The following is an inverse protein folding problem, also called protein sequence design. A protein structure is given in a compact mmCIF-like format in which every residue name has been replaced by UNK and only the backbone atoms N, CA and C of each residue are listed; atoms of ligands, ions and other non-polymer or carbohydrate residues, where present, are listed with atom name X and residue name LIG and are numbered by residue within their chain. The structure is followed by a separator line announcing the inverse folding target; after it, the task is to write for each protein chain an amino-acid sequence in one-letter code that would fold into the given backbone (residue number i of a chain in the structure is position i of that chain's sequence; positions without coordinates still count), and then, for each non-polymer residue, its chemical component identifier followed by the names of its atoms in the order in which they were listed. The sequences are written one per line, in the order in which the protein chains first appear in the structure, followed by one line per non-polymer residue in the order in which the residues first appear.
data_IF_304163404503
#
_entry.id   IF_304163404503
#
_cell.length_a   1.000
_cell.length_b   1.000
_cell.length_c   1.000
_cell.angle_alpha   90.00
_cell.angle_beta   90.00
_cell.angle_gamma   90.00
#
_symmetry.space_group_name_H-M   'P 1'
#
loop_
_entity.id
_entity.type
_entity.pdbx_description
1 polymer ?
#
# COMPACT_ATOMS: atom_id res chain seq x y z
N UNK A 1 7.63 -1.01 -3.43
CA UNK A 1 6.86 -0.09 -3.23
C UNK A 1 6.29 -0.25 -4.71
N UNK A 2 5.24 0.27 -5.26
CA UNK A 2 4.37 0.81 -6.61
C UNK A 2 4.06 2.03 -6.94
N UNK A 3 5.30 2.87 -7.11
CA UNK A 3 5.08 4.33 -7.00
C UNK A 3 5.63 5.13 -8.22
N UNK A 4 4.61 5.83 -8.89
CA UNK A 4 5.26 6.40 -9.95
C UNK A 4 4.54 7.94 -9.75
N UNK A 5 4.94 9.12 -10.11
CA UNK A 5 4.97 10.20 -10.02
C UNK A 5 5.41 11.39 -11.62
N UNK A 6 4.62 11.70 -11.91
CA UNK A 6 4.37 12.88 -12.89
C UNK A 6 4.44 14.28 -12.57
N UNK A 7 5.89 14.76 -12.39
CA UNK A 7 5.73 16.82 -11.79
C UNK A 7 5.65 17.32 -12.98
N UNK A 8 4.75 18.38 -13.06
CA UNK A 8 4.47 19.66 -14.12
C UNK A 8 4.82 20.97 -13.22
N UNK A 9 5.67 21.44 -13.77
CA UNK A 9 6.09 23.02 -13.54
C UNK A 9 5.63 23.62 -14.27
N UNK A 10 4.45 25.12 -13.55
CA UNK A 10 3.96 26.08 -14.15
C UNK A 10 4.47 26.95 -13.57
N UNK A 11 3.67 28.29 -13.62
CA UNK A 11 4.05 30.02 -13.43
C UNK A 11 3.09 29.32 -12.02
N UNK A 12 2.37 28.79 -11.92
CA UNK A 12 1.27 28.50 -10.39
C UNK A 12 1.95 28.03 -9.25
N UNK A 13 2.73 27.25 -9.50
CA UNK A 13 3.41 26.21 -8.98
C UNK A 13 3.65 25.08 -9.46
N UNK A 14 3.46 23.71 -8.76
CA UNK A 14 3.84 22.59 -9.22
C UNK A 14 1.79 21.70 -9.51
N UNK A 15 1.78 20.81 -10.52
CA UNK A 15 1.31 19.58 -10.17
C UNK A 15 1.48 18.45 -10.29
N UNK A 16 0.52 17.18 -10.09
CA UNK A 16 0.87 16.04 -10.07
C UNK A 16 0.14 14.88 -10.34
N UNK A 17 0.62 14.19 -11.11
CA UNK A 17 -0.18 12.83 -11.14
C UNK A 17 0.08 11.78 -11.13
N UNK A 18 0.05 10.72 -9.86
CA UNK A 18 0.47 10.34 -9.06
C UNK A 18 0.07 8.69 -9.10
N UNK A 19 0.37 7.58 -9.25
CA UNK A 19 0.01 6.32 -10.07
C UNK A 19 0.81 5.50 -8.62
N UNK A 20 -0.29 5.16 -7.93
CA UNK A 20 0.10 3.73 -6.68
C UNK A 20 -0.35 2.58 -7.03
N UNK A 21 0.03 1.94 -6.94
CA UNK A 21 -0.10 -0.16 -7.39
C UNK A 21 -0.31 -0.69 -6.38
N UNK A 22 -0.55 -1.75 -6.38
CA UNK A 22 -0.36 -3.20 -5.55
C UNK A 22 0.62 -4.33 -6.54
N UNK A 23 0.43 -3.90 -8.00
CA UNK A 23 1.08 -4.59 -8.88
C UNK A 23 2.41 -3.88 -8.89
N UNK A 24 3.88 -5.06 -9.88
CA UNK A 24 4.70 -4.99 -9.87
C UNK A 24 4.81 -4.00 -11.56
N UNK A 25 5.87 -3.32 -11.63
CA UNK A 25 5.90 -2.88 -12.99
C UNK A 25 6.72 -3.80 -14.07
N UNK A 26 6.30 -5.06 -14.02
CA UNK A 26 6.78 -6.42 -15.37
C UNK A 26 5.87 -6.79 -15.51
N UNK A 27 6.07 -6.72 -17.17
CA UNK A 27 5.06 -7.64 -18.30
C UNK A 27 4.53 -8.83 -17.88
N UNK A 28 5.41 -10.24 -17.53
CA UNK A 28 5.07 -11.17 -17.51
C UNK A 28 4.27 -11.43 -16.36
N UNK A 29 4.44 -10.80 -15.18
CA UNK A 29 3.40 -10.86 -14.05
C UNK A 29 2.22 -10.26 -14.15
N UNK A 30 2.20 -8.77 -14.54
CA UNK A 30 0.95 -8.10 -15.50
C UNK A 30 0.05 -9.07 -16.18
N UNK A 31 0.53 -10.15 -16.98
CA UNK A 31 -0.30 -11.13 -17.32
C UNK A 31 -0.98 -12.15 -16.53
N UNK A 32 -0.19 -12.36 -15.75
CA UNK A 32 -0.82 -13.47 -14.56
C UNK A 32 -1.54 -12.71 -13.54
N UNK A 33 -1.33 -12.01 -12.77
CA UNK A 33 -1.66 -10.99 -11.78
C UNK A 33 -3.21 -10.71 -11.72
N UNK A 34 -3.68 -10.88 -10.85
CA UNK A 34 -4.75 -9.42 -10.20
C UNK A 34 -4.40 -8.34 -9.67
N UNK A 35 -3.96 -7.35 -10.04
CA UNK A 35 -3.29 -6.07 -9.68
C UNK A 35 -4.36 -4.95 -9.52
N UNK A 36 -4.33 -3.67 -8.62
CA UNK A 36 -4.68 -2.70 -8.82
C UNK A 36 -4.12 -1.31 -9.07
N UNK A 37 -4.19 -0.60 -9.85
CA UNK A 37 -3.83 0.60 -9.67
C UNK A 37 -4.64 1.84 -9.96
N UNK A 38 -4.19 2.91 -8.48
CA UNK A 38 -4.66 3.76 -8.88
C UNK A 38 -4.29 5.34 -9.09
N UNK A 39 -4.36 5.99 -10.17
CA UNK A 39 -4.22 7.49 -10.77
C UNK A 39 -4.89 8.68 -9.93
N UNK A 40 -4.13 9.83 -9.62
CA UNK A 40 -4.96 9.83 -9.63
C UNK A 40 -3.91 12.06 -9.46
N UNK A 41 -4.93 12.95 -9.75
CA UNK A 41 -4.38 14.24 -9.47
C UNK A 41 -4.67 15.03 -8.37
N UNK A 42 -4.50 14.16 -7.20
CA UNK A 42 -4.56 15.24 -5.94
C UNK A 42 -3.74 15.68 -5.41
N UNK A 43 -3.24 17.30 -5.15
CA UNK A 43 -2.54 17.87 -4.80
C UNK A 43 -1.38 17.55 -3.62
N UNK A 44 -2.25 16.72 -2.39
CA UNK A 44 -2.06 16.44 -1.26
C UNK A 44 -0.97 15.53 -1.64
N UNK A 45 -1.81 14.01 -2.02
CA UNK A 45 -1.10 12.48 -2.39
C UNK A 45 0.30 12.61 -3.37
N UNK A 46 0.46 14.29 -4.64
CA UNK A 46 1.31 14.58 -4.96
C UNK A 46 2.18 14.46 -4.25
N UNK A 47 2.14 15.80 -3.45
CA UNK A 47 3.52 15.87 -2.49
C UNK A 47 3.55 15.24 -1.44
N UNK A 48 2.85 14.49 -0.85
CA UNK A 48 3.51 13.08 -0.26
C UNK A 48 4.24 12.51 -0.74
N UNK A 49 3.60 11.67 -2.57
CA UNK A 49 4.74 10.91 -2.72
C UNK A 49 6.02 11.44 -3.39
N UNK A 50 6.22 13.01 -3.70
CA UNK A 50 7.47 13.43 -3.78
C UNK A 50 8.47 13.73 -3.14
N UNK A 51 7.94 13.64 -1.68
CA UNK A 51 8.60 13.68 -0.76
C UNK A 51 8.84 12.17 -0.12
N UNK A 52 8.58 11.25 -0.69
CA UNK A 52 8.66 9.88 -0.44
C UNK A 52 10.27 9.77 -1.31
N UNK A 53 9.81 10.43 -2.59
CA UNK A 53 10.93 10.28 -3.29
C UNK A 53 12.18 11.01 -3.12
N UNK A 54 12.02 12.20 -2.54
CA UNK A 54 12.98 13.03 -1.67
C UNK A 54 14.23 12.21 -1.00
N UNK A 55 12.83 11.96 0.10
CA UNK A 55 13.80 11.00 1.49
C UNK A 55 14.40 9.68 0.41
N UNK A 56 13.35 9.07 -0.42
CA UNK A 56 14.87 8.10 -0.79
C UNK A 56 15.98 8.26 -1.34
N UNK A 57 15.91 9.18 -2.02
CA UNK A 57 17.23 10.23 -3.00
C UNK A 57 18.64 10.02 -1.70
N UNK A 58 17.93 10.72 -0.52
CA UNK A 58 18.91 10.79 0.48
C UNK A 58 19.24 9.77 1.85
N UNK A 59 18.75 9.13 1.20
CA UNK A 59 18.51 7.38 2.02
C UNK A 59 17.77 8.07 3.77
N UNK A 60 16.60 8.38 3.59
CA UNK A 60 16.28 8.89 4.43
C UNK A 60 14.62 7.91 4.54
N UNK A 61 14.02 7.90 5.81
CA UNK A 61 12.56 7.35 5.94
C UNK A 61 11.45 8.48 6.04
N UNK A 62 10.35 7.95 5.42
CA UNK A 62 9.20 9.39 5.27
C UNK A 62 8.27 9.04 6.47
N UNK A 63 8.42 10.41 7.76
CA UNK A 63 7.97 10.09 8.90
C UNK A 63 6.70 10.55 8.90
N UNK A 64 6.35 11.20 8.28
CA UNK A 64 4.90 12.21 7.93
C UNK A 64 4.23 11.59 6.70
N UNK A 65 3.36 11.05 6.74
CA UNK A 65 2.00 11.02 5.41
C UNK A 65 0.65 11.05 6.16
N UNK A 66 -0.02 11.66 5.62
CA UNK A 66 -1.54 11.47 6.08
C UNK A 66 -2.74 11.07 5.27
N UNK A 67 -2.16 10.96 3.72
CA UNK A 67 -3.06 10.32 2.90
C UNK A 67 -2.52 9.50 2.25
N UNK A 68 -1.03 9.12 2.16
CA UNK A 68 -0.54 7.98 1.89
C UNK A 68 0.08 7.40 3.36
N UNK A 69 0.25 5.54 3.35
CA UNK A 69 0.86 4.98 3.60
C UNK A 69 1.97 4.41 3.26
N UNK A 70 2.93 4.87 4.41
CA UNK A 70 4.34 4.76 3.82
C UNK A 70 5.51 3.59 5.21
N UNK A 71 5.49 2.33 4.41
CA UNK A 71 6.28 1.45 5.36
C UNK A 71 7.80 2.34 5.56
N UNK A 72 8.76 1.82 6.45
CA UNK A 72 8.10 0.87 7.78
C UNK A 72 7.59 2.18 8.75
N UNK A 73 7.51 3.36 8.75
CA UNK A 73 7.11 4.29 10.16
C UNK A 73 5.42 4.61 9.53
N UNK A 74 5.21 4.83 8.44
CA UNK A 74 3.55 5.01 9.02
C UNK A 74 2.59 3.58 8.41
N UNK A 75 3.03 2.68 7.91
CA UNK A 75 2.06 1.84 7.16
C UNK A 75 1.28 0.61 8.16
N UNK A 76 1.77 0.46 9.13
CA UNK A 76 1.82 -0.28 9.94
C UNK A 76 0.98 0.37 11.56
N UNK A 77 1.22 1.84 11.45
CA UNK A 77 0.70 2.39 12.84
C UNK A 77 -0.70 2.61 12.37
N UNK A 78 -1.06 3.22 11.21
CA UNK A 78 -1.91 3.72 10.68
C UNK A 78 -3.03 2.73 10.24
N UNK A 79 -2.84 1.62 9.74
CA UNK A 79 -3.59 -0.10 10.18
C UNK A 79 -4.00 -0.16 11.41
N UNK A 80 -2.98 -0.15 11.99
CA UNK A 80 -3.62 -0.19 13.82
C UNK A 80 -4.58 0.96 14.45
N UNK A 81 -4.16 1.94 13.88
CA UNK A 81 -5.24 2.89 14.31
C UNK A 81 -6.61 2.72 13.57
N UNK A 82 -6.60 2.05 12.39
CA UNK A 82 -8.25 1.95 11.54
C UNK A 82 -8.34 0.39 12.63
N UNK A 83 -7.92 -0.21 12.78
CA UNK A 83 -7.91 -1.11 13.24
C UNK A 83 -9.20 -0.61 14.90
N UNK A 84 -7.89 -0.39 15.64
CA UNK A 84 -8.82 0.17 17.20
C UNK A 84 -10.21 1.35 16.90
N UNK A 85 -10.58 1.94 15.58
CA UNK A 85 -11.35 2.94 15.33
C UNK A 85 -12.45 2.27 15.50
N UNK A 86 -12.31 0.89 14.25
CA UNK A 86 -13.50 -0.12 14.15
C UNK A 86 -13.91 -0.52 15.56
N UNK A 87 -12.69 -1.52 16.17
CA UNK A 87 -12.78 -2.09 17.60
C UNK A 87 -13.77 -1.22 18.72
N UNK A 88 -13.25 -0.09 18.95
CA UNK A 88 -13.74 1.10 19.70
C UNK A 88 -15.29 1.16 18.76
N UNK A 89 -16.31 1.31 17.97
CA UNK A 89 -17.18 1.32 17.52
C UNK A 89 -17.91 -0.21 17.69
N UNK A 90 -17.58 -1.33 17.59
CA UNK A 90 -17.88 -2.17 18.25
C UNK A 90 -18.38 -2.46 19.64
N UNK A 91 -17.51 -2.05 20.16
CA UNK A 91 -17.68 -1.52 21.79
C UNK A 91 -18.36 -0.80 22.13
N UNK A 92 -19.00 0.37 21.32
CA UNK A 92 -19.58 0.98 21.31
C UNK A 92 -21.13 0.47 21.32
N UNK A 93 -21.23 -0.78 20.59
CA UNK A 93 -22.32 -1.51 20.04
C UNK A 93 -22.80 -1.25 18.87
N UNK A 94 -21.69 -0.60 17.71
CA UNK A 94 -22.05 -0.08 16.59
C UNK A 94 -21.92 -1.16 15.77
N UNK A 95 -22.70 -1.30 14.63
CA UNK A 95 -22.31 -2.70 13.42
C UNK A 95 -20.79 -1.82 12.79
N UNK A 96 -19.65 -3.00 13.50
CA UNK A 96 -18.61 -2.78 12.84
C UNK A 96 -17.93 -4.34 12.49
N UNK A 97 -16.79 -3.72 11.20
CA UNK A 97 -16.71 -5.30 10.33
C UNK A 97 -15.20 -4.80 9.77
N UNK A 98 -14.55 -5.57 9.35
CA UNK A 98 -13.29 -5.36 8.55
C UNK A 98 -12.82 -6.63 7.09
N UNK A 99 -12.67 -6.04 5.93
CA UNK A 99 -12.60 -7.15 5.06
C UNK A 99 -11.10 -6.50 4.31
N UNK A 100 -10.20 -8.18 4.62
CA UNK A 100 -8.91 -7.52 4.27
C UNK A 100 -8.05 -8.46 3.47
N UNK A 101 -7.92 -7.92 2.11
CA UNK A 101 -7.41 -8.99 1.42
C UNK A 101 -5.85 -8.50 0.72
N UNK A 102 -4.95 -9.34 1.52
CA UNK A 102 -3.83 -9.84 1.42
C UNK A 102 -2.86 -11.32 0.93
N UNK A 103 -1.44 -11.18 0.36
CA UNK A 103 -1.57 -12.55 0.03
C UNK A 103 -0.73 -13.14 1.35
N UNK A 104 -0.21 -12.15 2.13
CA UNK A 104 0.08 -13.12 3.19
C UNK A 104 0.23 -12.35 4.73
N UNK A 105 -0.04 -13.06 5.97
CA UNK A 105 0.03 -12.46 7.66
C UNK A 105 0.98 -12.97 8.52
N UNK A 106 2.12 -12.44 8.83
CA UNK A 106 3.06 -12.84 10.10
C UNK A 106 3.23 -11.66 10.72
N UNK A 107 2.61 -10.66 10.77
CA UNK A 107 3.13 -9.59 11.73
C UNK A 107 2.15 -9.47 13.09
N UNK A 108 3.46 -10.07 14.12
CA UNK A 108 2.55 -10.43 15.50
C UNK A 108 1.78 -9.38 15.94
N UNK A 109 2.17 -7.78 15.89
CA UNK A 109 1.03 -6.94 16.10
C UNK A 109 -0.09 -6.58 15.48
N UNK A 110 -0.61 -6.79 14.06
CA UNK A 110 -1.34 -7.08 13.55
C UNK A 110 -2.29 -7.87 13.90
N UNK A 111 -2.09 -9.23 13.98
CA UNK A 111 -2.08 -10.76 14.53
C UNK A 111 -3.06 -10.33 15.92
N UNK A 112 -2.35 -9.99 17.26
CA UNK A 112 -3.00 -9.35 18.02
C UNK A 112 -4.10 -8.75 17.93
N UNK A 113 -4.05 -7.45 17.30
CA UNK A 113 -5.26 -6.41 16.87
C UNK A 113 -6.36 -7.33 16.17
N UNK A 114 -6.02 -8.60 15.40
CA UNK A 114 -7.52 -9.22 14.95
C UNK A 114 -7.79 -9.70 16.15
N UNK A 115 -7.02 -10.53 16.60
CA UNK A 115 -7.62 -11.36 17.88
C UNK A 115 -8.58 -10.31 18.56
N UNK A 116 -8.18 -8.95 19.61
CA UNK A 116 -8.88 -8.00 20.26
C UNK A 116 -10.03 -7.86 19.06
N UNK A 117 -9.89 -7.22 17.81
CA UNK A 117 -10.95 -7.23 17.01
C UNK A 117 -12.24 -8.08 17.42
N UNK A 118 -11.70 -9.26 17.19
CA UNK A 118 -12.94 -10.48 17.17
C UNK A 118 -13.43 -10.75 18.43
N UNK A 119 -12.85 -10.78 19.80
CA UNK A 119 -13.18 -10.69 20.91
C UNK A 119 -14.54 -9.00 21.20
N UNK A 120 -13.64 -8.37 20.64
CA UNK A 120 -14.92 -6.94 21.04
C UNK A 120 -15.71 -6.91 19.65
N UNK A 121 -16.27 -8.06 19.45
CA UNK A 121 -17.56 -8.42 17.95
C UNK A 121 -17.09 -8.19 16.72
N UNK A 122 -16.18 -7.96 16.46
CA UNK A 122 -16.09 -7.27 15.07
C UNK A 122 -15.61 -8.20 13.93
N UNK A 123 -16.91 -7.92 12.96
CA UNK A 123 -17.16 -9.32 12.10
C UNK A 123 -15.85 -9.10 11.22
N UNK A 124 -14.50 -9.97 11.44
CA UNK A 124 -13.40 -9.83 9.97
C UNK A 124 -13.67 -11.19 9.11
N UNK A 125 -13.43 -10.23 8.13
CA UNK A 125 -13.01 -11.35 6.49
C UNK A 125 -12.06 -11.11 5.90
N UNK A 126 -11.51 -11.68 5.80
CA UNK A 126 -9.89 -12.50 4.98
C UNK A 126 -9.69 -13.17 4.10
N UNK A 127 -9.45 -12.44 2.74
CA UNK A 127 -8.83 -13.06 1.82
C UNK A 127 -7.26 -13.22 1.97
N UNK A 128 -6.80 -14.59 1.85
CA UNK A 128 -5.25 -14.48 2.02
C UNK A 128 -4.63 -16.06 1.40
N UNK A 129 -4.09 -15.73 0.44
CA UNK A 129 -3.25 -16.98 -0.25
C UNK A 129 -2.08 -17.59 0.44
N UNK A 130 -1.11 -17.19 0.87
CA UNK A 130 -0.08 -17.66 1.03
C UNK A 130 -0.05 -18.01 2.48
N UNK A 131 1.19 -17.36 2.96
CA UNK A 131 1.74 -17.38 4.28
C UNK A 131 0.55 -16.63 5.17
N UNK A 132 -0.15 -17.69 6.47
CA UNK A 132 -1.24 -17.26 6.94
C UNK A 132 -1.13 -17.59 8.92
N UNK A 133 -0.48 -16.99 9.31
CA UNK A 133 0.16 -17.31 10.75
C UNK A 133 -1.24 -17.36 11.56
N UNK A 134 -1.86 -17.02 11.59
CA UNK A 134 -3.38 -16.74 12.18
C UNK A 134 -4.24 -17.96 11.97
N UNK A 135 -5.07 -18.41 13.01
CA UNK A 135 -6.13 -19.65 12.88
C UNK A 135 -7.63 -19.00 12.68
N UNK A 136 -8.53 -18.86 11.70
CA UNK A 136 -9.78 -18.67 12.19
C UNK A 136 -10.94 -19.20 12.44
N UNK A 137 -11.84 -18.63 13.28
CA UNK A 137 -12.56 -19.67 14.07
C UNK A 137 -12.59 -20.20 15.30
N UNK A 138 -11.62 -19.89 16.21
CA UNK A 138 -11.15 -20.78 17.26
C UNK A 138 -11.96 -19.38 18.42
N UNK A 139 -12.38 -20.44 19.40
CA UNK A 139 -13.31 -20.37 20.47
C UNK A 139 -12.59 -18.77 21.32
N UNK A 140 -13.41 -17.71 21.75
CA UNK A 140 -12.62 -16.87 22.82
C UNK A 140 -11.37 -16.17 22.34
N UNK A 141 -10.99 -16.62 21.12
CA UNK A 141 -10.03 -15.36 20.05
C UNK A 141 -10.43 -15.01 19.22
N UNK A 142 -10.45 -15.87 17.95
CA UNK A 142 -11.05 -15.32 16.80
C UNK A 142 -12.11 -16.19 15.88
N UNK A 143 -13.45 -16.25 17.11
CA UNK A 143 -14.22 -16.95 16.44
C UNK A 143 -15.04 -16.30 15.35
N UNK A 144 -14.53 -14.26 15.65
CA UNK A 144 -15.78 -13.55 14.14
C UNK A 144 -14.67 -13.00 13.19
N UNK A 145 -13.50 -14.08 13.24
CA UNK A 145 -12.42 -14.67 12.00
C UNK A 145 -13.45 -15.30 10.67
N UNK A 146 -13.09 -15.14 9.95
CA UNK A 146 -12.83 -16.15 8.68
C UNK A 146 -12.16 -15.54 7.80
N UNK A 147 -11.41 -16.94 6.95
CA UNK A 147 -10.21 -16.56 6.28
C UNK A 147 -10.72 -17.41 5.27
N UNK A 148 -10.33 -16.96 4.22
CA UNK A 148 -10.37 -17.83 2.81
C UNK A 148 -9.56 -17.63 1.61
N UNK A 149 -9.24 -18.80 1.13
CA UNK A 149 -7.98 -18.94 0.11
C UNK A 149 -8.69 -18.81 -1.38
N UNK A 150 -8.08 -17.74 -1.86
CA UNK A 150 -8.86 -17.99 -3.54
C UNK A 150 -7.73 -18.07 -4.40
N UNK A 151 -7.45 -19.39 -5.28
CA UNK A 151 -6.79 -19.83 -6.44
C UNK A 151 -7.26 -20.35 -7.03
N UNK A 152 -7.29 -19.41 -8.63
CA UNK A 152 -8.03 -20.09 -9.81
C UNK A 152 -6.93 -19.47 -10.88
N UNK A 153 -6.94 -18.66 -11.97
CA UNK A 153 -6.60 -18.79 -13.58
C UNK A 153 -5.28 -17.74 -12.99
N UNK A 154 -5.54 -16.80 -12.21
CA UNK A 154 -5.13 -15.50 -11.89
C UNK A 154 -4.74 -15.60 -10.49
N UNK A 155 -3.20 -15.16 -10.21
CA UNK A 155 -2.04 -15.27 -9.10
C UNK A 155 -3.21 -13.69 -8.09
N UNK A 156 -3.58 -13.78 -7.13
CA UNK A 156 -4.94 -12.79 -6.18
C UNK A 156 -3.67 -12.18 -5.70
N UNK A 157 -3.06 -10.71 -6.41
CA UNK A 157 -1.46 -10.44 -6.27
C UNK A 157 -2.39 -9.14 -5.13
N UNK A 158 -3.46 -8.81 -5.58
CA UNK A 158 -3.92 -6.87 -5.09
C UNK A 158 -4.10 -6.52 -4.05
N UNK A 159 -3.78 -5.93 -2.75
CA UNK A 159 -4.36 -5.85 -1.49
C UNK A 159 -5.16 -4.73 -1.68
N UNK A 160 -6.18 -5.13 -0.53
CA UNK A 160 -7.41 -3.88 -0.26
C UNK A 160 -7.61 -4.17 1.13
N UNK A 161 -7.69 -3.22 2.05
CA UNK A 161 -8.04 -3.17 3.32
C UNK A 161 -8.96 -2.16 3.58
N UNK A 162 -10.10 -2.77 3.70
CA UNK A 162 -11.69 -1.91 3.81
C UNK A 162 -11.90 -2.10 5.80
N UNK A 163 -12.28 -1.06 5.79
CA UNK A 163 -12.28 -0.78 7.39
C UNK A 163 -13.66 -0.67 8.09
N UNK A 164 -14.61 -0.49 8.19
CA UNK A 164 -16.08 0.14 8.36
C UNK A 164 -16.33 0.12 9.81
N UNK A 165 -17.15 1.54 10.40
CA UNK A 165 -17.10 1.72 12.08
C UNK A 165 -18.30 1.81 12.21
N UNK A 166 -19.39 1.22 11.36
CA UNK A 166 -21.01 1.35 11.63
C UNK A 166 -21.79 2.49 11.41
N UNK A 167 -20.68 3.74 10.58
CA UNK A 167 -20.90 4.85 10.23
C UNK A 167 -20.16 4.86 8.76
N UNK A 168 -19.09 4.92 8.47
CA UNK A 168 -18.03 5.11 7.52
C UNK A 168 -17.09 3.86 6.74
N UNK A 169 -17.00 3.69 5.84
CA UNK A 169 -16.30 2.89 5.55
C UNK A 169 -14.86 3.52 5.00
N UNK A 170 -13.72 2.95 5.18
CA UNK A 170 -12.71 3.80 5.13
C UNK A 170 -11.93 2.26 3.93
N UNK A 171 -11.47 2.65 2.85
CA UNK A 171 -11.09 1.46 2.18
C UNK A 171 -9.39 2.09 1.70
N UNK A 172 -8.42 1.32 1.73
CA UNK A 172 -7.19 1.47 1.23
C UNK A 172 -6.37 0.17 0.43
N UNK A 173 -6.01 0.94 -0.57
CA UNK A 173 -4.83 -0.15 -1.99
C UNK A 173 -3.30 -0.04 -1.23
N UNK A 174 -2.75 -1.06 -1.04
CA UNK A 174 -1.53 -1.24 -0.70
C UNK A 174 -0.67 -1.90 -1.70
N UNK A 175 0.86 -1.43 -1.84
CA UNK A 175 1.68 -2.77 -2.05
C UNK A 175 2.38 -3.56 -1.18
N UNK A 176 2.64 -3.61 0.30
CA UNK A 176 2.72 -4.06 1.27
C UNK A 176 1.65 -5.29 1.17
N UNK A 177 1.91 -6.20 2.23
CA UNK A 177 1.83 -7.00 3.29
C UNK A 177 1.84 -7.54 4.69
N UNK A 178 0.84 -8.23 5.20
CA UNK A 178 1.07 -7.77 6.81
C UNK A 178 1.79 -9.07 6.89
N UNK A 179 3.16 -8.46 6.64
CA UNK A 179 4.40 -9.40 6.87
C UNK A 179 5.18 -8.50 7.32
N UNK A 180 6.01 -8.67 8.60
CA UNK A 180 6.68 -8.22 9.37
C UNK A 180 8.36 -7.48 8.57
N UNK A 181 8.56 -7.31 7.62
CA UNK A 181 9.35 -7.63 6.66
C UNK A 181 9.18 -6.46 5.55
N UNK A 182 7.46 -6.46 5.85
CA UNK A 182 7.00 -5.19 4.66
C UNK A 182 6.53 -4.16 5.62
N UNK A 183 6.03 -4.49 6.82
CA UNK A 183 5.77 -3.17 7.74
C UNK A 183 6.82 -2.82 8.27
N UNK A 184 7.73 -3.01 8.45
CA UNK A 184 8.74 -2.61 9.35
C UNK A 184 10.76 -2.56 8.79
N UNK A 185 10.60 -3.55 7.45
CA UNK A 185 11.92 -3.57 6.47
C UNK A 185 12.07 -2.83 5.21
N UNK A 186 11.08 -2.97 4.91
CA UNK A 186 10.70 -2.40 3.48
C UNK A 186 10.03 -0.69 3.27
N UNK A 187 10.42 -0.54 1.91
CA UNK A 187 9.64 0.56 1.70
C UNK A 187 8.27 -0.14 0.90
N UNK A 188 7.35 0.35 1.32
CA UNK A 188 6.13 -0.46 0.48
C UNK A 188 5.14 1.36 1.06
N UNK A 189 4.23 1.55 0.50
CA UNK A 189 3.31 2.39 -0.36
C UNK A 189 1.63 1.97 -0.24
N UNK A 190 0.64 2.30 0.42
CA UNK A 190 -0.77 2.60 -0.06
C UNK A 190 -1.04 3.69 0.06
N UNK A 191 -2.33 3.60 -0.27
CA UNK A 191 -3.17 5.41 -0.01
C UNK A 191 -4.79 4.85 0.43
N UNK A 192 -5.53 5.88 0.83
CA UNK A 192 -6.96 5.72 1.00
C UNK A 192 -7.77 6.36 -0.43
N UNK A 193 -8.34 5.07 -0.65
CA UNK A 193 -9.23 5.89 -1.68
C UNK A 193 -10.69 6.72 -0.99
N UNK A 194 -10.75 8.21 -1.50
CA UNK A 194 -12.04 9.00 -0.71
C UNK A 194 -12.96 9.05 -2.04
N UNK A 195 -12.70 8.75 -3.30
CA UNK A 195 -13.64 9.05 -4.45
C UNK A 195 -14.83 7.48 -3.62
N UNK A 196 -15.97 8.05 -3.78
CA UNK A 196 -17.44 7.27 -3.17
C UNK A 196 -17.81 6.37 -4.25
N UNK A 197 -17.08 6.64 -5.96
CA UNK A 197 -17.38 5.58 -6.73
C UNK A 197 -16.82 4.30 -6.79
N UNK A 198 -15.15 4.84 -6.42
CA UNK A 198 -14.03 3.92 -6.30
C UNK A 198 -13.73 2.88 -5.65
N UNK A 199 -14.41 3.60 -3.74
CA UNK A 199 -14.80 2.64 -2.74
C UNK A 199 -15.85 2.00 -3.22
N UNK A 200 -17.08 2.15 -3.59
CA UNK A 200 -18.20 1.46 -4.06
C UNK A 200 -17.62 0.16 -4.74
N UNK A 201 -16.81 0.20 -5.76
CA UNK A 201 -16.10 -0.19 -6.86
C UNK A 201 -15.33 -1.39 -5.79
N UNK A 202 -14.60 -0.97 -5.43
CA UNK A 202 -13.38 -1.41 -4.57
C UNK A 202 -14.01 -2.34 -3.40
N UNK A 203 -15.41 -2.37 -2.66
CA UNK A 203 -16.56 -3.22 -1.67
C UNK A 203 -16.77 -3.97 -2.60
N UNK A 204 -17.35 -4.25 -3.93
CA UNK A 204 -17.83 -4.59 -4.55
C UNK A 204 -17.07 -6.15 -5.01
N UNK A 205 -15.92 -5.52 -5.38
CA UNK A 205 -14.98 -6.35 -5.74
C UNK A 205 -14.51 -7.23 -4.84
N UNK A 206 -14.18 -6.70 -3.49
CA UNK A 206 -14.05 -7.70 -1.89
C UNK A 206 -15.38 -8.68 -1.67
N UNK A 207 -16.67 -7.98 -1.90
CA UNK A 207 -17.47 -8.96 -1.76
C UNK A 207 -17.95 -9.79 -2.90
N UNK A 208 -17.80 -9.96 -4.25
CA UNK A 208 -17.58 -11.00 -5.06
C UNK A 208 -16.46 -11.67 -4.81
N UNK A 209 -15.82 -11.39 -4.12
CA UNK A 209 -14.49 -12.29 -3.69
C UNK A 209 -14.52 -13.17 -2.76
N UNK A 210 -15.06 -12.85 -1.58
CA UNK A 210 -16.23 -13.36 -0.33
C UNK A 210 -17.16 -14.70 -0.61
N UNK A 211 -17.91 -13.65 -1.89
CA UNK A 211 -19.17 -15.19 -2.82
C UNK A 211 -18.45 -16.74 -3.61
N UNK A 212 -17.10 -16.14 -3.62
CA UNK A 212 -16.21 -17.43 -4.68
C UNK A 212 -17.08 -18.66 -4.22
N UNK A 213 -17.40 -19.54 -4.44
CA UNK A 213 -17.97 -20.61 -4.74
C UNK A 213 -17.61 -22.07 -5.23
N UNK A 214 -16.33 -21.17 -6.41
CA UNK A 214 -15.66 -22.31 -7.36
C UNK A 214 -14.60 -22.16 -6.69
N UNK A 215 -13.56 -21.43 -6.64
CA UNK A 215 -12.17 -21.28 -6.27
C UNK A 215 -12.06 -21.03 -5.12
N UNK A 216 -13.13 -20.75 -3.47
CA UNK A 216 -12.40 -20.64 -2.90
C UNK A 216 -12.38 -21.56 -1.70
N UNK A 217 -11.41 -21.55 -0.65
CA UNK A 217 -11.34 -22.79 0.11
C UNK A 217 -11.32 -21.66 1.65
N UNK A 218 -12.13 -22.20 2.28
CA UNK A 218 -12.18 -21.71 4.09
C UNK A 218 -11.31 -22.62 4.87
N UNK A 219 -10.78 -21.65 5.41
CA UNK A 219 -9.46 -22.35 6.98
C UNK A 219 -10.81 -22.80 8.04
N UNK A 220 -10.33 -23.61 8.61
CA UNK A 220 -10.92 -24.18 9.43
C UNK A 220 -10.66 -23.78 11.21
N UNK A 221 -11.19 -24.10 12.02
CA UNK A 221 -10.02 -23.87 12.98
C UNK A 221 -8.84 -24.49 13.53
N UNK A 222 -9.06 -25.77 12.82
CA UNK A 222 -7.82 -26.34 13.26
C UNK A 222 -6.82 -26.05 12.20
N UNK A 223 -6.55 -24.64 11.49
CA UNK A 223 -5.91 -24.14 10.67
C UNK A 223 -6.12 -24.97 9.15
N UNK A 224 -7.04 -26.06 8.87
CA UNK A 224 -6.99 -27.20 7.62
C UNK A 224 -7.79 -26.06 6.73
N UNK A 225 -7.61 -26.53 5.28
CA UNK A 225 -8.86 -25.66 4.26
C UNK A 225 -9.78 -26.80 3.96
N UNK A 226 -10.97 -26.01 4.11
CA UNK A 226 -11.93 -27.23 2.91
C UNK A 226 -12.49 -26.07 2.18
N UNK A 227 -12.92 -27.24 1.14
CA UNK A 227 -12.95 -26.00 -0.48
C UNK A 227 -14.49 -25.65 -0.26
N UNK A 228 -14.73 -24.89 -0.23
CA UNK A 228 -16.21 -24.53 -0.77
C UNK A 228 -17.00 -24.55 -1.87
N UNK A 229 -18.13 -25.49 -0.97
CA UNK A 229 -19.17 -26.28 -2.00
C UNK A 229 -20.41 -25.43 -2.02
N UNK A 230 -20.69 -25.03 -3.76
CA UNK A 230 -22.33 -24.69 -3.10
C UNK A 230 -22.97 -25.48 -3.10
N UNK A 231 -24.19 -24.78 -2.07
CA UNK A 231 -25.38 -25.42 -1.64
C UNK A 231 -26.31 -25.92 -3.12
N UNK A 232 -27.39 -26.56 -2.85
CA UNK A 232 -28.07 -27.23 -4.25
C UNK A 232 -28.36 -26.19 -4.53
N UNK A 233 -28.89 -25.91 -5.67
CA UNK A 233 -29.31 -24.83 -6.21
C UNK A 233 -28.93 -23.46 -6.91
N UNK A 234 -27.54 -23.31 -5.47
CA UNK A 234 -27.07 -22.07 -5.38
C UNK A 234 -26.37 -21.91 -6.67
N UNK A 235 -25.90 -20.81 -7.20
CA UNK A 235 -25.19 -19.85 -8.54
C UNK A 235 -24.03 -20.42 -8.02
N UNK A 236 -23.26 -21.04 -9.11
CA UNK A 236 -21.48 -20.87 -9.08
C UNK A 236 -20.86 -19.48 -9.70
N UNK A 237 -20.25 -19.02 -8.84
CA UNK A 237 -19.77 -17.96 -8.42
C UNK A 237 -18.49 -18.16 -8.88
N UNK A 238 -17.55 -17.72 -9.47
CA UNK A 238 -16.83 -17.54 -10.23
C UNK A 238 -15.63 -16.32 -10.18
N UNK A 239 -15.41 -15.61 -8.75
CA UNK A 239 -15.15 -14.20 -8.95
C UNK A 239 -14.23 -13.41 -10.04
N UNK A 240 -12.99 -14.44 -10.27
CA UNK A 240 -11.94 -13.93 -11.35
C UNK A 240 -13.20 -13.72 -12.65
N UNK A 241 -13.74 -14.60 -12.99
CA UNK A 241 -14.70 -14.38 -14.39
C UNK A 241 -15.57 -13.02 -13.93
N UNK A 242 -16.30 -13.09 -12.96
CA UNK A 242 -17.29 -12.26 -12.06
C UNK A 242 -16.38 -10.60 -12.50
N UNK A 243 -15.31 -10.52 -11.95
CA UNK A 243 -14.44 -9.11 -11.91
C UNK A 243 -14.59 -8.71 -13.38
N UNK A 244 -14.23 -9.67 -14.04
CA UNK A 244 -13.73 -9.03 -15.56
C UNK A 244 -15.40 -8.79 -16.40
N UNK A 245 -16.62 -9.30 -16.05
CA UNK A 245 -18.35 -8.59 -16.43
C UNK A 245 -18.27 -7.20 -15.63
N UNK A 246 -18.01 -7.23 -14.27
CA UNK A 246 -17.86 -6.47 -13.42
C UNK A 246 -17.72 -4.81 -14.10
N UNK A 247 -16.27 -5.15 -14.70
CA UNK A 247 -15.25 -4.30 -14.92
C UNK A 247 -15.57 -3.87 -16.45
N UNK A 248 -16.22 -4.47 -17.42
CA UNK A 248 -16.67 -4.69 -18.68
C UNK A 248 -17.67 -3.47 -18.54
N UNK A 249 -18.66 -4.27 -17.99
CA UNK A 249 -19.79 -3.34 -17.75
C UNK A 249 -20.05 -1.61 -17.86
N UNK A 250 -19.36 -1.95 -16.86
CA UNK A 250 -18.69 -0.38 -16.39
C UNK A 250 -17.62 -0.07 -17.59
N UNK A 251 -17.23 -0.44 -18.52
CA UNK A 251 -16.32 0.16 -19.10
C UNK A 251 -16.97 1.00 -20.29
N UNK A 252 -18.14 0.25 -20.74
CA UNK A 252 -19.14 0.19 -22.29
C UNK A 252 -19.92 1.33 -21.30
N UNK A 253 -20.39 1.51 -20.74
CA UNK A 253 -21.02 2.50 -19.67
C UNK A 253 -20.46 3.86 -19.83
N UNK A 254 -19.05 3.56 -19.69
CA UNK A 254 -18.62 5.01 -19.76
C UNK A 254 -18.10 5.50 -21.57
N UNK A 255 -17.74 4.60 -22.40
CA UNK A 255 -17.67 5.00 -23.61
C UNK A 255 -19.08 5.60 -24.54
N UNK A 256 -20.40 5.13 -23.46
CA UNK A 256 -21.79 6.15 -23.90
C UNK A 256 -22.36 7.10 -23.10
N UNK A 257 -21.34 7.61 -22.23
CA UNK A 257 -21.33 8.84 -21.30
C UNK A 257 -20.60 10.27 -22.52
N UNK A 258 -21.47 11.16 -22.34
CA UNK A 258 -21.07 12.27 -23.26
C UNK A 258 -19.98 12.79 -22.51
N UNK A 259 -18.57 12.99 -23.15
CA UNK A 259 -17.18 13.52 -23.14
C UNK A 259 -17.73 14.55 -21.85
N UNK A 260 -16.80 14.75 -20.78
CA UNK A 260 -17.38 15.79 -20.23
C UNK A 260 -17.29 17.60 -20.66
N UNK A 261 -17.96 18.45 -20.64
CA UNK A 261 -17.93 19.23 -21.18
C UNK A 261 -16.72 20.28 -20.69
N UNK A 262 -15.87 20.18 -21.92
CA UNK A 262 -14.70 20.59 -21.74
C UNK A 262 -14.90 21.87 -20.74
N UNK A 263 -13.94 22.34 -19.85
CA UNK A 263 -14.00 23.62 -18.72
C UNK A 263 -13.69 24.11 -19.23
N UNK A 264 -14.44 25.36 -19.30
CA UNK A 264 -14.62 26.52 -20.20
C UNK A 264 -13.41 27.00 -20.02
N UNK A 265 -12.08 27.25 -21.00
CA UNK A 265 -11.23 27.63 -20.88
C UNK A 265 -11.48 29.35 -19.87
N UNK A 266 -10.66 29.55 -18.51
CA UNK A 266 -10.48 30.63 -18.11
C UNK A 266 -10.48 32.15 -18.62
N UNK A 267 -11.24 32.67 -18.80
CA UNK A 267 -11.10 34.11 -19.59
C UNK A 267 -9.35 34.49 -19.51
N UNK A 268 -8.50 34.64 -20.37
CA UNK A 268 -7.20 35.46 -20.31
C UNK A 268 -7.17 36.33 -19.62
N UNK A 269 -6.18 36.71 -18.51
CA UNK A 269 -6.13 37.68 -17.66
C UNK A 269 -5.81 39.26 -18.84
N UNK A 270 -6.21 39.82 -18.71
CA UNK A 270 -5.72 40.96 -19.52
C UNK A 270 -4.65 41.65 -19.11
N UNK A 271 -3.35 42.08 -19.77
CA UNK A 271 -2.21 42.48 -19.57
C UNK A 271 -2.55 44.23 -18.62
N UNK A 272 -2.52 43.81 -17.24
CA UNK A 272 -2.49 44.86 -16.12
C UNK A 272 -1.21 45.80 -16.87
N UNK A 273 -1.49 47.28 -16.98
CA UNK A 273 0.04 48.00 -17.28
C UNK A 273 0.79 47.71 -16.20
N UNK A 274 1.95 47.81 -15.99
CA UNK A 274 2.57 47.62 -15.26
C UNK A 274 2.78 49.02 -14.91
N UNK A 275 2.58 49.63 -13.66
CA UNK A 275 3.29 51.09 -12.73
C UNK A 275 4.30 51.01 -13.13
N UNK A 276 4.77 52.79 -13.37
CA UNK A 276 6.29 53.27 -13.75
C UNK A 276 7.06 53.59 -12.72
N UNK A 277 8.43 52.99 -12.70
CA UNK A 277 9.42 52.57 -12.09
C UNK A 277 9.77 54.44 -11.45
N UNK A 278 9.70 54.51 -10.03
CA UNK A 278 10.25 55.56 -9.65
C UNK A 278 12.19 56.02 -10.05
N UNK A 279 12.57 57.05 -10.47
CA UNK A 279 14.08 57.09 -10.33
C UNK A 279 15.15 57.14 -9.92
N UNK A 280 16.23 55.64 -10.22
CA UNK A 280 17.17 55.49 -9.41
C UNK A 280 18.00 56.80 -8.94
N UNK A 281 18.26 56.88 -7.43
CA UNK A 281 19.57 58.47 -7.53
C UNK A 281 20.92 57.40 -8.13
N UNK A 282 22.01 58.27 -8.38
CA UNK A 282 23.50 57.97 -9.08
C UNK A 282 24.15 57.09 -8.20
N UNK A 283 25.12 56.24 -8.59
CA UNK A 283 26.03 55.48 -8.21
C UNK A 283 27.30 56.20 -7.84
N UNK A 284 27.36 55.82 -6.20
CA UNK A 284 28.88 55.98 -6.02
C UNK A 284 29.67 54.54 -6.70
N UNK A 285 31.04 54.93 -6.66
CA UNK A 285 31.99 53.99 -7.46
C UNK A 285 32.78 53.50 -5.81
N UNK A 286 32.98 51.94 -5.86
CA UNK A 286 33.49 51.46 -5.49
C UNK A 286 34.95 51.71 -4.95
N UNK A 287 36.02 51.94 -3.56
CA UNK A 287 37.20 51.34 -3.50
C UNK A 287 37.78 49.83 -3.54
N UNK A 288 38.78 49.79 -3.71
CA UNK A 288 39.09 48.23 -3.50
C UNK A 288 39.63 48.13 -2.54
N UNK A 289 39.25 46.98 -2.06
CA UNK A 289 39.42 45.74 -0.87
C UNK A 289 40.43 45.07 -0.89
N UNK A 290 41.93 45.09 -0.32
CA UNK A 290 42.82 44.15 -0.22
C UNK A 290 42.17 42.77 0.34
N UNK A 291 42.49 41.22 -0.58
CA UNK A 291 42.28 40.59 0.51
C UNK A 291 43.58 40.07 1.67
N UNK A 292 42.40 39.30 2.78
CA UNK A 292 43.10 39.63 4.61
C UNK A 292 43.56 37.71 3.80
N UNK A 293 44.23 37.10 4.08
CA UNK A 293 44.64 36.08 4.08
C UNK A 293 44.13 35.12 5.49
N UNK A 294 43.10 33.87 5.54
CA UNK A 294 43.12 33.31 6.44
C UNK A 294 44.39 32.46 6.91
N UNK A 295 44.24 32.03 7.63
CA UNK A 295 45.45 30.90 8.25
C UNK A 295 44.33 29.29 8.01
N UNK A 296 45.30 28.78 7.41
CA UNK A 296 45.20 27.20 6.95
C UNK A 296 45.34 26.22 8.27
N UNK A 297 44.50 25.76 8.69
CA UNK A 297 43.92 24.58 9.65
C UNK A 297 44.64 22.93 9.28
N UNK A 298 45.60 22.54 9.86
CA UNK A 298 46.06 21.06 9.30
C UNK A 298 44.88 20.09 9.53
N UNK A 299 44.97 18.89 8.90
CA UNK A 299 44.11 18.09 8.06
C UNK A 299 44.28 17.64 8.99
N UNK A 300 43.09 16.74 9.74
CA UNK A 300 43.53 15.43 10.72
C UNK A 300 43.76 14.11 9.98
N UNK A 301 44.79 13.33 9.96
CA UNK A 301 44.51 12.29 9.01
C UNK A 301 43.80 10.74 9.82
N UNK A 302 43.08 10.27 8.80
CA UNK A 302 41.59 9.83 8.67
C UNK A 302 42.10 8.29 9.14
N UNK A 303 42.22 7.49 10.24
CA UNK A 303 42.89 6.34 10.41
C UNK A 303 42.66 5.19 9.25
N UNK A 304 43.25 5.14 9.23
CA UNK A 304 43.24 3.50 7.74
C UNK A 304 42.28 2.15 8.69
N UNK A 305 41.94 1.45 8.06
CA UNK A 305 40.69 0.39 8.42
C UNK A 305 41.66 -0.67 8.68
N UNK A 306 41.65 -1.31 9.92
CA UNK A 306 41.92 -2.48 10.71
C UNK A 306 41.51 -3.63 9.80
N UNK A 307 41.98 -4.74 8.79
CA UNK A 307 42.00 -5.98 8.95
C UNK A 307 40.76 -6.84 9.40
N UNK A 308 39.89 -7.34 8.93
CA UNK A 308 39.07 -8.26 9.32
C UNK A 308 39.72 -9.68 9.66
N UNK A 309 40.27 -10.22 10.43
CA UNK A 309 40.37 -11.63 10.72
C UNK A 309 39.04 -12.54 10.61
N UNK A 310 38.97 -13.04 10.09
CA UNK A 310 38.10 -14.32 9.83
C UNK A 310 38.78 -15.32 10.18
N UNK A 311 38.22 -15.65 11.79
CA UNK A 311 38.32 -17.20 12.67
C UNK A 311 37.15 -18.47 12.04
N UNK A 312 38.06 -19.18 11.67
CA UNK A 312 36.84 -20.01 10.81
C UNK A 312 37.32 -21.10 12.28
N UNK A 313 35.62 -21.71 13.00
CA UNK A 313 35.73 -22.44 13.92
C UNK A 313 34.67 -23.39 13.03
N UNK A 314 34.60 -24.43 12.37
CA UNK A 314 34.50 -25.42 12.44
C UNK A 314 33.98 -26.58 13.36
N UNK A 315 32.32 -26.81 13.49
CA UNK A 315 32.29 -27.85 14.33
C UNK A 315 31.35 -28.72 13.57
N UNK A 316 32.49 -29.86 13.03
CA UNK A 316 31.72 -31.01 12.06
C UNK A 316 30.22 -31.93 13.16
N UNK A 317 29.61 -31.86 12.34
CA UNK A 317 28.33 -32.86 12.66
C UNK A 317 28.16 -33.50 11.57
N UNK A 318 28.28 -34.79 11.51
CA UNK A 318 27.59 -35.82 10.46
C UNK A 318 26.15 -36.00 10.69
N UNK A 319 25.13 -35.43 9.86
CA UNK A 319 23.93 -35.85 10.15
C UNK A 319 23.01 -36.42 9.01
N UNK A 320 22.42 -37.08 8.79
CA UNK A 320 21.23 -37.68 7.51
C UNK A 320 21.07 -36.37 6.29
N UNK A 321 21.43 -35.34 6.97
CA UNK A 321 20.77 -34.73 5.96
C UNK A 321 21.64 -33.82 5.09
N UNK A 322 22.71 -34.24 5.71
CA UNK A 322 24.23 -33.76 4.29
C UNK A 322 24.36 -34.21 3.19
N UNK A 323 24.22 -36.01 3.52
CA UNK A 323 24.10 -37.06 2.04
C UNK A 323 23.08 -36.55 1.33
N UNK A 324 21.82 -35.45 1.25
CA UNK A 324 20.61 -35.22 0.42
C UNK A 324 20.95 -34.14 -0.63
N UNK A 325 21.62 -32.95 0.07
CA UNK A 325 22.41 -32.03 -0.88
C UNK A 325 23.16 -32.40 -1.60
N UNK A 326 24.31 -33.12 -2.10
CA UNK A 326 24.90 -33.12 -2.35
C UNK A 326 24.15 -34.00 -3.98
N UNK A 327 23.14 -34.28 -3.81
CA UNK A 327 22.59 -34.81 -5.61
C UNK A 327 21.43 -33.88 -6.14
N UNK A 328 21.59 -32.19 -5.63
CA UNK A 328 20.96 -31.13 -6.30
C UNK A 328 21.47 -30.01 -6.76
N UNK A 329 22.58 -30.69 -6.58
CA UNK A 329 23.89 -29.72 -6.93
C UNK A 329 24.90 -29.73 -8.49
N UNK A 330 24.37 -31.02 -8.97
CA UNK A 330 25.43 -31.37 -10.10
C UNK A 330 24.22 -31.35 -11.92
#
# INVERSE_FOLDING_TARGET
SKLTLITKKSAHGYSYITQIGTGNYNEKTSELYTDYSFITADLGIGEEASNVFQNLAVQKLTEESEKMLVAPLRFKSVLLDEMDRVINAARLGRPASMILKNNSISDRDIILKLEEASCAGVRIDMIVRGICCVRAGVPGKTENLHIRSLVGRYLEHGRIYSFYDGVNTRIYIASGDFLTRNTECRVEVGVRVEDPVLKEKLDSILRLQLSDNVNAREMQPDGSYQKVKPAPGEPLVNSQMGMYDLLRDDWTARDKAPAPASVAETPKPQPVKAPEKPAAPAKAAPQPVEPEKQPVQPEKAVPAPMPIVVTESHPRRTGLLGRLLEHFLK
#
